data_IF_167578291047
#
_entry.id   IF_167578291047
#
_cell.length_a   1.000
_cell.length_b   1.000
_cell.length_c   1.000
_cell.angle_alpha   90.00
_cell.angle_beta   90.00
_cell.angle_gamma   90.00
#
_symmetry.space_group_name_H-M   'P 1'
#
loop_
_entity.id
_entity.type
_entity.pdbx_description
1 polymer ?
#
# COMPACT_ATOMS: atom_id res chain seq x y z
N UNK A 1 3.47 -10.95 17.90
CA UNK A 1 2.97 -9.82 17.86
C UNK A 1 3.26 -9.02 19.05
N UNK A 2 4.36 -8.45 19.51
CA UNK A 2 5.10 -7.50 20.07
C UNK A 2 4.86 -7.01 21.56
N UNK A 3 3.44 -6.19 21.37
CA UNK A 3 2.62 -5.56 22.40
C UNK A 3 0.63 -5.88 22.43
N UNK A 4 0.60 -7.17 23.16
CA UNK A 4 -0.72 -6.80 23.52
C UNK A 4 -1.53 -6.32 24.14
N UNK A 5 -1.46 -5.64 25.00
CA UNK A 5 -1.75 -4.41 25.71
C UNK A 5 -2.23 -3.42 24.39
N UNK A 6 -1.75 -3.34 23.48
CA UNK A 6 -1.65 -1.90 22.30
C UNK A 6 -3.00 -2.34 21.31
N UNK A 7 -3.06 -3.75 21.09
CA UNK A 7 -3.76 -3.93 19.94
C UNK A 7 -5.44 -4.28 21.18
N UNK A 8 -5.69 -4.57 21.99
CA UNK A 8 -6.94 -4.31 22.69
C UNK A 8 -7.06 -2.88 23.35
N UNK A 9 -6.20 -2.03 23.45
CA UNK A 9 -6.34 -0.31 23.50
C UNK A 9 -7.34 0.13 21.90
N UNK A 10 -6.33 -0.48 21.02
CA UNK A 10 -6.22 -0.49 19.48
C UNK A 10 -8.13 -0.74 18.85
N UNK A 11 -8.41 -2.05 19.66
CA UNK A 11 -9.61 -2.57 19.45
C UNK A 11 -10.82 -1.52 20.27
N UNK A 12 -10.43 -1.32 21.65
CA UNK A 12 -11.56 -0.02 22.16
C UNK A 12 -11.47 1.14 21.39
N UNK A 13 -10.36 1.85 21.26
CA UNK A 13 -10.53 2.97 19.89
C UNK A 13 -11.45 3.31 18.98
N UNK A 14 -11.34 1.82 18.09
CA UNK A 14 -12.40 1.69 16.95
C UNK A 14 -13.59 1.19 17.61
N UNK A 15 -13.85 0.47 18.80
CA UNK A 15 -15.31 0.60 18.83
C UNK A 15 -16.18 1.66 19.33
N UNK A 16 -15.24 2.42 20.29
CA UNK A 16 -15.49 3.98 20.39
C UNK A 16 -16.05 4.76 19.41
N UNK A 17 -15.19 4.68 18.29
CA UNK A 17 -15.34 5.22 17.28
C UNK A 17 -16.28 4.87 16.02
N UNK A 18 -16.87 3.48 16.18
CA UNK A 18 -17.88 3.43 16.14
C UNK A 18 -19.07 3.52 16.73
N UNK A 19 -19.77 3.78 18.45
CA UNK A 19 -19.77 4.18 18.81
C UNK A 19 -20.70 5.66 18.55
N UNK A 20 -19.34 6.62 17.97
CA UNK A 20 -19.39 8.40 18.38
C UNK A 20 -20.24 8.13 16.71
N UNK A 21 -19.73 7.32 15.37
CA UNK A 21 -20.42 7.61 14.34
C UNK A 21 -21.96 7.05 14.21
N UNK A 22 -22.18 5.85 15.12
CA UNK A 22 -23.46 5.49 15.08
C UNK A 22 -24.34 6.62 16.34
N UNK A 23 -24.26 7.30 17.20
CA UNK A 23 -24.79 8.63 17.27
C UNK A 23 -25.59 9.27 15.89
N UNK A 24 -24.67 9.76 15.84
CA UNK A 24 -24.75 10.76 14.26
C UNK A 24 -25.34 10.23 13.36
N UNK A 25 -25.61 8.78 12.77
CA UNK A 25 -26.42 8.30 12.21
C UNK A 25 -27.81 7.82 12.51
N UNK A 26 -27.63 7.25 14.14
CA UNK A 26 -28.97 7.66 14.90
C UNK A 26 -29.60 8.79 14.73
N UNK A 27 -29.22 9.97 14.81
CA UNK A 27 -29.40 11.32 14.70
C UNK A 27 -30.44 11.69 13.40
N UNK A 28 -29.62 11.38 12.80
CA UNK A 28 -30.19 11.38 11.09
C UNK A 28 -31.02 10.66 10.77
N UNK A 29 -31.01 10.06 11.19
CA UNK A 29 -31.97 8.28 10.92
C UNK A 29 -33.60 8.71 11.85
N UNK A 30 -33.50 9.69 12.02
CA UNK A 30 -35.29 10.20 13.00
C UNK A 30 -36.07 9.88 12.28
N UNK A 31 -36.35 10.94 11.29
CA UNK A 31 -37.23 11.16 10.38
C UNK A 31 -37.58 9.76 9.58
N UNK A 32 -36.90 8.83 9.43
CA UNK A 32 -36.56 7.87 8.62
C UNK A 32 -38.22 6.90 9.59
N UNK A 33 -38.36 5.66 8.53
CA UNK A 33 -39.60 4.97 8.67
C UNK A 33 -39.01 3.88 9.72
N UNK A 34 -39.99 3.09 10.47
CA UNK A 34 -39.22 2.18 11.32
C UNK A 34 -38.13 0.75 10.90
N UNK A 35 -38.44 0.49 9.90
CA UNK A 35 -38.08 -0.44 8.84
C UNK A 35 -36.79 0.09 8.17
N UNK A 36 -36.62 1.21 7.60
CA UNK A 36 -35.42 1.51 7.63
C UNK A 36 -34.69 2.02 8.28
N UNK A 37 -34.78 2.68 9.50
CA UNK A 37 -33.68 2.57 10.66
C UNK A 37 -33.63 1.68 11.26
N UNK A 38 -34.06 -0.05 11.22
CA UNK A 38 -33.51 -0.96 11.55
C UNK A 38 -32.84 -1.53 10.79
N UNK A 39 -33.12 -1.31 9.43
CA UNK A 39 -31.84 -1.66 8.43
C UNK A 39 -30.99 -1.21 8.61
N UNK A 40 -31.10 0.57 8.39
CA UNK A 40 -29.85 1.34 8.63
C UNK A 40 -28.58 0.78 9.82
N UNK A 41 -29.81 0.55 11.01
CA UNK A 41 -28.85 0.58 12.01
C UNK A 41 -28.66 -1.05 12.17
N UNK A 42 -28.97 -1.71 11.36
CA UNK A 42 -28.61 -3.03 11.58
C UNK A 42 -27.59 -3.45 10.68
N UNK A 43 -27.90 -2.94 9.41
CA UNK A 43 -26.62 -3.11 8.65
C UNK A 43 -25.47 -2.48 8.91
N UNK A 44 -25.25 -1.51 9.84
CA UNK A 44 -24.45 -0.56 10.25
C UNK A 44 -23.35 -1.69 11.63
N UNK A 45 -24.40 -2.02 12.40
CA UNK A 45 -23.75 -2.75 13.16
C UNK A 45 -23.22 -4.10 12.96
N UNK A 46 -23.73 -4.51 12.39
CA UNK A 46 -23.25 -5.87 11.17
C UNK A 46 -21.98 -5.62 10.47
N UNK A 47 -21.69 -4.76 9.99
CA UNK A 47 -20.77 -4.29 9.29
C UNK A 47 -19.60 -3.92 10.23
N UNK A 48 -19.56 -3.02 11.36
CA UNK A 48 -18.71 -3.00 12.23
C UNK A 48 -18.23 -3.90 13.12
N UNK A 49 -19.11 -4.89 13.49
CA UNK A 49 -19.04 -6.32 14.03
C UNK A 49 -18.10 -6.97 13.12
N UNK A 50 -18.29 -7.17 12.17
CA UNK A 50 -17.74 -7.97 11.25
C UNK A 50 -16.40 -7.40 11.24
N UNK A 51 -16.16 -6.48 11.09
CA UNK A 51 -14.75 -5.42 10.50
C UNK A 51 -13.79 -5.89 12.07
N UNK A 52 -14.57 -5.64 13.22
CA UNK A 52 -13.59 -5.89 14.44
C UNK A 52 -13.57 -7.38 14.72
N UNK A 53 -14.37 -8.32 14.40
CA UNK A 53 -14.22 -9.48 14.13
C UNK A 53 -12.96 -9.95 13.29
N UNK A 54 -13.53 -9.42 11.99
CA UNK A 54 -12.09 -9.96 11.19
C UNK A 54 -10.66 -9.83 11.11
N UNK A 55 -10.73 -7.72 12.31
CA UNK A 55 -9.42 -7.86 12.70
C UNK A 55 -8.69 -7.95 14.05
N UNK A 56 -10.16 -9.02 14.82
CA UNK A 56 -9.32 -10.04 16.10
C UNK A 56 -8.65 -11.16 15.26
N UNK A 57 -9.21 -11.45 14.74
CA UNK A 57 -8.80 -13.12 13.83
C UNK A 57 -7.98 -12.26 12.67
N UNK A 58 -7.13 -11.26 12.48
CA UNK A 58 -6.33 -10.98 11.55
C UNK A 58 -5.39 -12.04 11.65
N UNK A 59 -4.28 -11.98 12.92
CA UNK A 59 -3.24 -13.00 12.90
C UNK A 59 -3.42 -14.37 13.06
N UNK A 60 -4.61 -14.95 12.81
CA UNK A 60 -4.98 -16.22 12.61
C UNK A 60 -4.93 -16.68 10.66
N UNK A 61 -6.13 -14.88 10.41
CA UNK A 61 -5.93 -15.46 8.77
C UNK A 61 -4.71 -14.90 8.03
N UNK A 62 -3.55 -14.37 8.58
CA UNK A 62 -2.05 -14.05 8.44
C UNK A 62 -1.49 -15.38 8.52
N UNK A 63 -1.86 -16.35 9.38
CA UNK A 63 -1.12 -18.20 9.20
C UNK A 63 -0.14 -18.15 7.84
N UNK A 64 0.85 -18.76 8.09
CA UNK A 64 1.35 -19.39 6.65
C UNK A 64 0.30 -20.22 5.72
N UNK A 65 -0.68 -20.36 5.41
CA UNK A 65 -1.27 -20.96 4.26
C UNK A 65 -2.19 -20.24 3.64
N UNK A 66 -2.84 -19.33 4.53
CA UNK A 66 -4.00 -17.63 3.88
C UNK A 66 -3.58 -17.10 2.90
N UNK A 67 -4.32 -17.02 1.73
CA UNK A 67 -3.81 -16.58 0.55
C UNK A 67 -3.44 -14.98 1.12
N UNK A 68 -3.01 -14.84 0.00
CA UNK A 68 -1.98 -13.02 0.34
C UNK A 68 -2.82 -12.01 -0.06
N UNK A 69 -3.79 -12.18 -1.58
CA UNK A 69 -4.82 -11.51 -1.80
C UNK A 69 -6.01 -11.15 -0.56
N UNK A 70 -6.43 -11.95 -0.49
CA UNK A 70 -7.19 -12.09 0.97
C UNK A 70 -6.92 -11.49 1.89
N UNK A 71 -6.11 -12.24 2.52
CA UNK A 71 -5.14 -11.03 3.40
C UNK A 71 -5.35 -9.58 3.31
N UNK A 72 -5.11 -9.05 2.16
CA UNK A 72 -4.84 -7.70 1.33
C UNK A 72 -6.04 -7.06 1.44
N UNK A 73 -6.65 -7.88 1.01
CA UNK A 73 -7.97 -7.71 1.09
C UNK A 73 -8.88 -6.75 1.82
N UNK A 74 -8.85 -7.54 2.96
CA UNK A 74 -9.59 -7.51 4.15
C UNK A 74 -9.09 -6.71 5.00
N UNK A 75 -7.84 -6.38 5.06
CA UNK A 75 -6.86 -5.66 5.56
C UNK A 75 -7.41 -3.86 5.05
N UNK A 76 -7.28 -4.00 3.85
CA UNK A 76 -7.36 -2.52 2.81
C UNK A 76 -9.01 -1.79 3.46
N UNK A 77 -9.93 -3.65 3.39
CA UNK A 77 -11.62 -2.87 3.44
C UNK A 77 -11.62 -2.97 5.12
N UNK A 78 -10.95 -3.57 5.59
CA UNK A 78 -11.41 -2.69 7.41
C UNK A 78 -10.65 -1.52 7.50
N UNK A 79 -9.38 -0.91 7.32
CA UNK A 79 -8.24 -0.44 7.07
C UNK A 79 -8.90 1.15 6.10
N UNK A 80 -9.55 0.90 5.39
CA UNK A 80 -10.50 1.87 4.57
C UNK A 80 -11.98 2.27 5.23
N UNK A 81 -12.66 1.31 5.63
CA UNK A 81 -13.78 1.56 6.97
C UNK A 81 -13.22 2.54 8.09
N UNK A 82 -12.19 2.22 8.44
CA UNK A 82 -11.79 3.11 9.86
C UNK A 82 -11.42 3.77 9.21
N UNK A 83 -10.80 4.36 7.86
CA UNK A 83 -10.15 5.84 7.68
C UNK A 83 -11.58 6.40 7.56
N UNK A 84 -12.22 6.03 6.54
CA UNK A 84 -13.91 6.27 6.13
C UNK A 84 -14.65 6.83 7.53
N UNK A 85 -14.41 6.58 8.58
CA UNK A 85 -14.90 6.66 9.75
C UNK A 85 -14.52 7.92 10.16
N UNK A 86 -13.09 8.14 10.55
CA UNK A 86 -12.13 8.62 11.33
C UNK A 86 -12.45 10.40 10.61
N UNK A 87 -12.49 9.87 9.54
CA UNK A 87 -12.31 11.38 8.39
C UNK A 87 -13.86 11.92 8.25
N UNK A 88 -15.22 11.26 8.79
CA UNK A 88 -16.34 11.07 8.62
C UNK A 88 -16.54 12.43 10.21
N UNK A 89 -15.82 11.58 11.33
CA UNK A 89 -15.63 12.11 12.78
C UNK A 89 -14.86 13.70 13.13
N UNK A 90 -14.23 13.65 11.73
CA UNK A 90 -13.82 15.33 11.42
C UNK A 90 -14.47 16.20 11.61
N UNK A 91 -15.81 15.95 10.85
CA UNK A 91 -16.94 16.95 10.29
C UNK A 91 -18.04 16.83 11.93
N UNK A 92 -17.80 15.51 12.42
CA UNK A 92 -18.97 15.86 14.02
C UNK A 92 -18.31 16.22 14.76
N UNK A 93 -16.59 15.74 14.99
CA UNK A 93 -16.09 16.78 15.99
C UNK A 93 -15.88 18.69 15.69
N UNK A 94 -16.07 18.86 14.38
CA UNK A 94 -16.43 20.70 14.31
C UNK A 94 -17.66 20.43 14.57
N UNK A 95 -18.86 20.50 14.48
CA UNK A 95 -19.66 20.17 15.39
C UNK A 95 -20.27 20.07 16.78
N UNK A 96 -19.74 19.29 17.07
CA UNK A 96 -19.37 18.99 18.67
C UNK A 96 -18.75 20.31 19.30
N UNK A 97 -17.78 20.76 18.89
CA UNK A 97 -16.97 21.99 19.30
C UNK A 97 -17.76 23.01 19.24
N UNK A 98 -18.27 23.33 18.34
CA UNK A 98 -19.10 24.39 17.69
C UNK A 98 -20.50 24.34 18.38
N UNK A 99 -21.07 23.37 18.99
CA UNK A 99 -22.18 23.42 20.18
C UNK A 99 -21.94 23.65 21.47
N UNK A 100 -20.51 23.01 21.70
CA UNK A 100 -19.97 23.25 23.08
C UNK A 100 -20.08 25.01 22.80
N UNK A 101 -18.91 25.28 22.23
CA UNK A 101 -18.95 26.66 22.11
C UNK A 101 -19.91 27.07 22.04
N UNK A 102 -20.75 27.21 21.72
CA UNK A 102 -22.44 28.20 21.36
C UNK A 102 -22.64 28.13 22.93
N UNK A 103 -22.74 26.68 23.55
CA UNK A 103 -23.55 26.41 24.85
C UNK A 103 -23.13 27.08 25.72
N UNK A 104 -21.29 27.19 25.71
CA UNK A 104 -20.63 27.80 26.83
C UNK A 104 -20.75 29.31 26.91
N UNK A 105 -21.16 29.91 25.65
CA UNK A 105 -21.45 31.70 25.50
C UNK A 105 -22.77 31.50 26.19
N UNK A 106 -23.63 31.16 25.65
CA UNK A 106 -25.18 30.97 25.80
C UNK A 106 -25.01 31.35 27.08
N UNK A 107 -24.23 30.14 28.09
CA UNK A 107 -24.30 29.89 29.86
C UNK A 107 -23.66 31.00 30.65
N UNK A 108 -22.73 31.48 29.75
CA UNK A 108 -21.36 33.07 30.32
C UNK A 108 -22.44 34.40 30.25
N UNK A 109 -23.12 34.25 28.98
CA UNK A 109 -23.52 35.65 28.77
C UNK A 109 -25.08 36.07 28.68
N UNK A 110 -25.88 34.73 28.43
CA UNK A 110 -27.10 35.11 28.37
C UNK A 110 -27.63 34.31 29.66
N UNK A 111 -27.59 34.91 30.75
CA UNK A 111 -28.80 34.33 31.44
C UNK A 111 -29.69 35.16 31.48
N UNK A 112 -30.95 34.72 31.55
CA UNK A 112 -32.44 35.46 31.09
C UNK A 112 -32.33 36.09 30.39
N UNK A 113 -33.21 36.20 29.00
CA UNK A 113 -34.43 36.28 28.05
C UNK A 113 -34.82 35.27 27.64
N UNK A 114 -35.97 35.06 27.32
CA UNK A 114 -36.97 34.61 26.11
C UNK A 114 -37.13 35.30 25.11
N UNK A 115 -36.81 34.78 23.71
CA UNK A 115 -37.72 34.51 22.60
C UNK A 115 -36.81 33.58 21.33
N UNK A 116 -37.82 32.71 21.29
CA UNK A 116 -37.85 31.82 19.97
C UNK A 116 -37.91 32.56 18.60
N UNK A 117 -36.69 32.90 18.29
CA UNK A 117 -36.77 33.62 16.84
C UNK A 117 -37.06 31.85 15.87
N UNK A 118 -38.80 31.96 15.84
CA UNK A 118 -39.30 31.20 14.58
C UNK A 118 -38.80 31.65 13.23
N UNK A 119 -37.81 30.84 12.27
CA UNK A 119 -37.12 30.86 11.66
C UNK A 119 -36.64 29.90 10.76
N UNK A 120 -37.40 29.43 9.74
CA UNK A 120 -36.99 28.65 8.69
C UNK A 120 -37.17 27.02 8.94
N UNK A 121 -38.62 26.74 9.13
CA UNK A 121 -38.90 24.83 9.13
C UNK A 121 -38.38 24.22 7.99
N UNK A 122 -38.06 24.68 6.98
CA UNK A 122 -37.35 24.06 5.25
C UNK A 122 -36.11 24.18 4.77
N UNK A 123 -35.19 24.72 6.35
CA UNK A 123 -33.37 24.52 5.92
C UNK A 123 -32.68 23.52 6.57
N UNK A 124 -32.11 23.10 6.22
CA UNK A 124 -30.89 21.63 6.82
C UNK A 124 -30.52 23.02 7.90
N UNK A 125 -30.59 22.19 8.96
CA UNK A 125 -29.38 22.74 10.18
C UNK A 125 -28.02 22.79 9.59
N UNK A 126 -27.02 23.75 10.36
CA UNK A 126 -25.39 23.64 10.42
C UNK A 126 -25.35 21.89 10.75
N UNK A 127 -26.23 22.00 11.75
CA UNK A 127 -25.38 20.22 12.24
C UNK A 127 -25.63 19.50 11.29
N UNK A 128 -27.18 19.26 10.56
CA UNK A 128 -27.61 18.14 10.10
C UNK A 128 -26.48 17.97 8.30
N UNK A 129 -26.09 19.77 9.00
CA UNK A 129 -25.45 19.70 6.78
C UNK A 129 -24.25 18.91 7.42
N UNK A 130 -23.41 19.42 8.55
CA UNK A 130 -22.21 18.81 8.63
C UNK A 130 -22.10 17.27 8.71
N UNK A 131 -23.42 16.73 9.76
CA UNK A 131 -23.60 15.04 10.11
C UNK A 131 -23.38 14.41 8.45
N UNK A 132 -24.24 15.43 7.60
CA UNK A 132 -24.80 14.39 5.92
C UNK A 132 -22.87 14.84 4.90
N UNK A 133 -22.53 15.99 4.99
CA UNK A 133 -21.10 16.17 4.45
C UNK A 133 -20.17 15.31 5.43
N UNK A 134 -20.14 14.95 6.52
CA UNK A 134 -18.63 14.08 7.11
C UNK A 134 -19.52 12.65 6.69
N UNK A 135 -20.47 12.06 6.61
CA UNK A 135 -20.98 10.67 5.92
C UNK A 135 -21.15 10.85 4.41
N UNK A 136 -20.92 11.25 3.72
CA UNK A 136 -20.71 12.04 2.63
C UNK A 136 -19.18 11.41 1.89
N UNK A 137 -18.69 12.84 3.04
CA UNK A 137 -17.40 12.36 2.78
C UNK A 137 -16.12 11.22 3.06
N UNK A 138 -16.74 10.60 3.84
CA UNK A 138 -16.28 9.48 4.56
C UNK A 138 -16.62 8.43 3.97
N UNK A 139 -17.45 8.00 3.15
CA UNK A 139 -17.94 7.31 2.23
C UNK A 139 -17.81 7.67 1.05
N UNK A 140 -17.33 8.76 0.80
CA UNK A 140 -16.83 8.88 -0.65
C UNK A 140 -15.18 8.26 -0.06
N UNK A 141 -14.60 8.67 0.19
CA UNK A 141 -13.07 8.08 0.89
C UNK A 141 -13.16 6.63 0.81
N UNK A 142 -13.85 6.19 1.53
CA UNK A 142 -14.25 4.70 1.43
C UNK A 142 -14.11 3.84 -0.25
N UNK A 143 -14.93 4.53 -1.02
CA UNK A 143 -15.06 4.43 -2.58
C UNK A 143 -14.31 4.48 -2.89
N UNK A 144 -13.22 5.74 -2.62
CA UNK A 144 -12.29 6.05 -3.48
C UNK A 144 -11.31 4.79 -3.16
N UNK A 145 -10.98 4.52 -1.58
CA UNK A 145 -9.68 3.86 -1.23
C UNK A 145 -10.07 2.08 -2.13
N UNK A 146 -11.57 1.87 -2.40
CA UNK A 146 -12.03 0.25 -2.49
C UNK A 146 -11.20 0.63 -4.21
N UNK A 147 -11.69 1.63 -4.87
CA UNK A 147 -11.90 1.72 -6.19
C UNK A 147 -10.16 1.56 -6.59
N UNK A 148 -9.42 2.42 -5.78
CA UNK A 148 -7.61 2.24 -5.80
C UNK A 148 -7.19 1.20 -5.87
N UNK A 149 -7.48 -0.12 -5.37
CA UNK A 149 -7.34 -1.98 -5.14
C UNK A 149 -6.76 -2.03 -6.60
N UNK A 150 -7.82 -1.59 -7.66
CA UNK A 150 -7.52 -1.98 -8.85
C UNK A 150 -6.36 -1.13 -9.47
N UNK A 151 -6.03 -0.03 -8.99
CA UNK A 151 -4.62 0.80 -9.80
C UNK A 151 -3.78 0.04 -10.24
N UNK A 152 -3.27 -0.75 -9.52
CA UNK A 152 -1.85 -1.67 -9.48
C UNK A 152 -1.42 -2.16 -10.95
N UNK A 153 -2.58 -2.17 -12.12
CA UNK A 153 -1.98 -2.66 -13.34
C UNK A 153 -2.24 -1.12 -14.24
N UNK A 154 -2.17 -0.24 -13.57
CA UNK A 154 -2.23 1.43 -14.52
C UNK A 154 -0.95 1.76 -14.82
N UNK A 155 -0.02 0.67 -15.46
CA UNK A 155 1.49 0.98 -15.91
C UNK A 155 1.50 2.45 -16.54
N UNK A 156 2.38 2.94 -16.61
CA UNK A 156 2.90 4.39 -17.26
C UNK A 156 4.25 3.83 -17.11
N UNK A 157 5.06 4.86 -18.56
CA UNK A 157 5.76 4.92 -19.30
C UNK A 157 6.45 6.40 -18.73
N UNK A 158 6.84 6.21 -17.63
CA UNK A 158 8.37 8.01 -17.24
C UNK A 158 9.25 8.26 -17.54
N UNK A 159 9.72 8.85 -19.11
CA UNK A 159 10.82 9.04 -19.67
C UNK A 159 11.41 9.96 -19.04
N UNK A 160 12.78 9.76 -18.64
CA UNK A 160 13.54 10.85 -18.09
C UNK A 160 14.72 10.96 -18.70
N UNK A 161 15.34 11.74 -19.17
CA UNK A 161 16.51 12.06 -19.95
C UNK A 161 17.62 12.34 -18.57
N UNK A 162 19.01 11.98 -18.96
CA UNK A 162 20.23 12.31 -17.73
C UNK A 162 21.58 12.08 -19.10
N UNK A 163 22.07 13.07 -19.21
CA UNK A 163 23.10 13.51 -19.42
C UNK A 163 24.25 14.00 -18.48
N UNK A 164 25.60 12.79 -18.61
CA UNK A 164 26.57 12.94 -17.96
C UNK A 164 28.01 13.16 -18.48
N UNK A 165 28.33 14.21 -18.46
CA UNK A 165 30.10 14.66 -18.45
C UNK A 165 30.73 13.80 -19.32
N UNK A 166 30.88 12.50 -17.63
CA UNK A 166 31.59 11.37 -18.13
C UNK A 166 31.30 9.87 -19.08
N UNK A 167 30.24 10.41 -19.57
CA UNK A 167 29.52 9.11 -20.02
C UNK A 167 30.15 8.88 -21.71
N UNK A 168 30.65 7.81 -21.81
CA UNK A 168 31.49 7.27 -22.96
C UNK A 168 30.73 7.13 -24.24
N UNK A 169 30.84 7.92 -25.21
CA UNK A 169 30.56 8.08 -26.40
C UNK A 169 29.72 7.01 -26.84
N UNK A 170 30.46 5.84 -26.89
CA UNK A 170 29.56 5.10 -27.53
C UNK A 170 28.02 4.43 -26.58
N UNK A 171 28.15 4.83 -25.25
CA UNK A 171 26.75 4.71 -24.54
C UNK A 171 26.08 6.11 -24.15
N UNK A 172 26.13 6.95 -25.54
CA UNK A 172 25.50 8.23 -25.77
C UNK A 172 23.93 7.48 -26.21
N UNK A 173 22.88 8.33 -25.88
CA UNK A 173 21.58 7.43 -26.17
C UNK A 173 21.32 6.40 -25.65
N UNK A 174 21.93 5.46 -24.81
CA UNK A 174 21.46 4.22 -24.15
C UNK A 174 20.32 4.20 -23.51
N UNK A 175 19.25 3.56 -24.07
CA UNK A 175 18.07 3.18 -23.45
C UNK A 175 18.23 2.09 -22.45
N UNK A 176 17.88 2.62 -21.32
CA UNK A 176 17.49 1.58 -20.04
C UNK A 176 16.16 2.02 -19.25
N UNK A 177 15.18 0.78 -19.38
CA UNK A 177 14.17 0.40 -18.89
C UNK A 177 14.65 -0.04 -17.02
N UNK A 178 14.12 0.81 -16.43
CA UNK A 178 14.24 0.83 -14.87
C UNK A 178 12.92 0.43 -14.65
N UNK A 179 12.71 -1.24 -13.59
CA UNK A 179 11.64 -1.41 -12.92
C UNK A 179 12.00 -1.80 -11.53
N UNK A 180 11.16 -1.66 -10.88
CA UNK A 180 11.41 -2.29 -9.44
C UNK A 180 10.03 -2.22 -8.70
N UNK A 181 9.76 -2.96 -7.07
CA UNK A 181 8.87 -3.61 -6.45
C UNK A 181 7.73 -4.15 -7.04
N UNK A 182 7.89 -4.85 -7.69
CA UNK A 182 7.15 -5.87 -8.50
C UNK A 182 5.87 -6.35 -7.49
N UNK A 183 6.51 -7.00 -6.55
CA UNK A 183 5.73 -7.56 -5.56
C UNK A 183 4.83 -8.12 -6.12
N UNK A 184 5.40 -9.69 -6.74
CA UNK A 184 4.37 -10.03 -7.49
C UNK A 184 3.33 -11.15 -7.09
N UNK A 185 3.50 -11.74 -5.63
CA UNK A 185 2.27 -12.09 -4.90
C UNK A 185 0.97 -11.29 -4.66
N UNK A 186 0.95 -10.33 -4.89
CA UNK A 186 0.23 -9.22 -4.94
C UNK A 186 -0.52 -9.01 -6.31
N UNK A 187 -0.13 -9.98 -8.11
CA UNK A 187 -0.58 -9.84 -8.78
C UNK A 187 -2.06 -10.96 -8.89
N UNK A 188 -3.11 -10.36 -9.21
CA UNK A 188 -4.14 -11.55 -9.66
C UNK A 188 -4.68 -11.55 -10.85
N UNK A 189 -4.43 -11.04 -11.65
CA UNK A 189 -4.61 -10.60 -13.42
C UNK A 189 -3.37 -11.01 -14.18
N UNK A 190 -3.15 -12.33 -14.75
CA UNK A 190 -2.09 -12.30 -15.19
C UNK A 190 -1.84 -11.80 -16.67
N UNK A 191 -3.21 -11.55 -17.62
CA UNK A 191 -3.09 -10.43 -18.82
C UNK A 191 -2.39 -9.19 -18.32
N UNK A 192 -2.97 -9.02 -17.58
CA UNK A 192 -2.30 -7.15 -16.89
C UNK A 192 -1.05 -7.16 -16.67
N UNK A 193 -0.54 -8.12 -16.00
CA UNK A 193 1.04 -8.71 -15.97
C UNK A 193 1.75 -8.56 -17.31
N UNK A 194 0.93 -9.39 -18.11
CA UNK A 194 1.71 -9.18 -19.70
C UNK A 194 1.66 -8.13 -20.56
N UNK A 195 0.38 -7.41 -20.19
CA UNK A 195 0.22 -6.24 -21.08
C UNK A 195 1.62 -5.31 -20.57
N UNK A 196 1.48 -5.08 -19.11
CA UNK A 196 2.86 -4.61 -18.53
C UNK A 196 4.05 -5.08 -19.08
N UNK A 197 4.91 -6.42 -19.37
CA UNK A 197 5.62 -6.96 -20.01
C UNK A 197 5.87 -6.14 -21.13
N UNK A 198 4.88 -6.10 -22.33
CA UNK A 198 4.61 -5.72 -23.37
C UNK A 198 5.14 -3.86 -23.38
N UNK A 199 4.53 -3.58 -22.53
CA UNK A 199 4.84 -2.31 -22.37
C UNK A 199 6.20 -2.05 -22.20
N UNK A 200 7.01 -2.61 -21.54
CA UNK A 200 8.23 -2.41 -21.27
C UNK A 200 9.50 -2.91 -22.52
N UNK A 201 8.95 -4.28 -23.16
CA UNK A 201 9.45 -4.38 -24.62
C UNK A 201 9.57 -3.02 -25.72
N UNK A 202 8.24 -2.81 -25.81
CA UNK A 202 7.71 -1.56 -26.77
C UNK A 202 8.89 -0.19 -26.31
N UNK A 203 9.62 -0.49 -25.14
CA UNK A 203 10.60 1.16 -25.21
C UNK A 203 11.49 0.59 -26.04
N UNK A 204 11.88 -0.57 -26.50
CA UNK A 204 12.80 -1.32 -27.11
C UNK A 204 14.41 -0.86 -26.39
N UNK A 205 14.02 -1.16 -24.80
CA UNK A 205 15.11 -1.22 -23.86
C UNK A 205 16.91 -2.30 -24.62
N UNK A 206 18.13 -0.93 -24.62
CA UNK A 206 19.32 -1.92 -24.71
C UNK A 206 19.92 -2.23 -23.55
N UNK A 207 19.05 -1.76 -22.30
CA UNK A 207 19.16 -2.45 -20.77
C UNK A 207 18.37 -2.36 -20.01
N UNK A 208 17.81 -3.50 -19.58
CA UNK A 208 17.26 -3.84 -18.16
C UNK A 208 17.25 -3.87 -16.75
N UNK A 209 17.27 -3.22 -15.82
CA UNK A 209 17.57 -2.76 -14.50
C UNK A 209 16.34 -3.21 -13.80
N UNK A 210 16.13 -4.45 -13.05
CA UNK A 210 15.09 -4.45 -12.00
C UNK A 210 15.82 -4.25 -10.53
N UNK A 211 15.40 -3.37 -9.63
CA UNK A 211 16.04 -2.86 -8.63
C UNK A 211 15.13 -3.45 -6.96
N UNK A 212 14.72 -4.58 -6.70
CA UNK A 212 14.27 -5.22 -5.82
C UNK A 212 12.78 -5.35 -5.74
N UNK A 213 12.54 -5.95 -4.66
CA UNK A 213 11.25 -6.39 -4.36
C UNK A 213 10.34 -7.03 -5.69
N UNK A 214 11.10 -8.17 -6.43
CA UNK A 214 10.32 -9.12 -6.93
C UNK A 214 9.43 -9.64 -6.62
N UNK A 215 9.27 -10.23 -5.01
CA UNK A 215 8.44 -11.56 -4.59
C UNK A 215 7.63 -10.26 -3.11
N UNK A 216 6.72 -10.47 -2.42
CA UNK A 216 5.98 -9.53 -1.05
C UNK A 216 6.83 -10.62 -0.23
N UNK A 217 7.02 -11.82 -0.42
CA UNK A 217 7.59 -12.80 0.78
C UNK A 217 8.24 -14.05 0.37
N UNK A 218 7.57 -14.36 -0.22
CA UNK A 218 8.08 -16.55 -0.59
C UNK A 218 8.16 -16.41 -1.84
N UNK A 219 9.19 -17.29 -2.39
CA UNK A 219 10.01 -17.27 -3.95
C UNK A 219 8.50 -17.81 -4.38
N UNK A 220 8.02 -18.91 -3.93
CA UNK A 220 6.64 -19.30 -5.11
C UNK A 220 5.65 -18.17 -5.63
N UNK A 221 5.50 -17.13 -4.85
CA UNK A 221 4.75 -15.84 -5.38
C UNK A 221 5.08 -15.67 -7.07
N UNK A 222 6.36 -16.24 -7.58
CA UNK A 222 7.04 -15.60 -8.82
C UNK A 222 6.81 -16.76 -9.61
N UNK A 223 6.40 -18.39 -9.34
CA UNK A 223 5.86 -18.90 -10.15
C UNK A 223 5.05 -18.61 -11.25
N UNK A 224 4.19 -18.17 -11.12
CA UNK A 224 3.08 -18.20 -11.67
C UNK A 224 3.36 -17.00 -13.23
N UNK A 225 4.60 -16.42 -12.90
CA UNK A 225 4.57 -15.27 -13.81
C UNK A 225 6.56 -15.33 -14.30
N UNK A 226 6.84 -16.66 -13.67
CA UNK A 226 7.87 -16.53 -14.52
C UNK A 226 8.38 -17.38 -15.70
N UNK A 227 7.07 -17.57 -16.86
CA UNK A 227 7.61 -17.68 -18.22
C UNK A 227 7.42 -15.86 -18.95
N UNK A 228 6.10 -15.13 -18.11
CA UNK A 228 6.21 -13.69 -18.44
C UNK A 228 7.53 -12.83 -18.45
N UNK A 229 8.03 -12.98 -17.37
CA UNK A 229 9.43 -12.11 -17.12
C UNK A 229 10.53 -12.92 -17.77
N UNK A 230 10.56 -14.01 -17.73
CA UNK A 230 11.66 -14.65 -19.13
C UNK A 230 11.62 -13.64 -20.14
N UNK A 231 10.74 -13.34 -20.56
CA UNK A 231 10.87 -12.51 -21.74
C UNK A 231 11.06 -11.30 -21.76
N UNK A 232 11.79 -10.93 -20.60
CA UNK A 232 12.33 -9.32 -20.84
C UNK A 232 13.50 -9.87 -21.24
N UNK A 233 14.32 -9.21 -22.32
CA UNK A 233 15.35 -9.33 -23.12
C UNK A 233 15.57 -8.14 -23.14
N UNK A 234 17.14 -8.02 -23.42
CA UNK A 234 17.79 -6.68 -23.80
C UNK A 234 19.34 -7.03 -24.49
N UNK A 235 19.74 -6.52 -25.37
CA UNK A 235 20.70 -6.14 -25.57
C UNK A 235 22.06 -6.80 -24.90
N UNK A 236 21.99 -5.78 -23.91
CA UNK A 236 23.36 -5.42 -23.17
C UNK A 236 22.48 -6.44 -21.73
N UNK A 237 21.61 -7.35 -21.57
CA UNK A 237 21.15 -7.90 -20.66
C UNK A 237 20.36 -7.61 -19.55
N UNK A 238 19.82 -8.28 -18.75
CA UNK A 238 18.96 -7.83 -17.82
C UNK A 238 19.61 -8.30 -16.53
N UNK A 239 19.42 -6.76 -15.53
CA UNK A 239 20.22 -6.80 -14.41
C UNK A 239 19.37 -6.91 -13.23
N UNK A 240 19.86 -6.96 -12.48
CA UNK A 240 18.97 -7.28 -10.65
C UNK A 240 19.55 -7.37 -9.56
N UNK A 241 19.36 -6.84 -8.04
CA UNK A 241 19.26 -6.40 -6.81
C UNK A 241 17.80 -7.25 -6.19
N UNK A 242 18.47 -7.21 -5.29
CA UNK A 242 17.74 -8.02 -4.07
C UNK A 242 17.25 -6.43 -2.92
N UNK A 243 15.69 -6.54 -3.17
CA UNK A 243 15.03 -5.83 -2.52
C UNK A 243 14.77 -6.21 -0.96
N UNK A 244 14.43 -5.60 0.35
CA UNK A 244 13.98 -5.83 1.37
C UNK A 244 13.31 -7.03 1.24
N UNK A 245 12.14 -7.11 0.63
CA UNK A 245 10.94 -8.20 0.49
C UNK A 245 12.07 -9.66 -0.05
N UNK A 246 12.56 -9.30 -0.44
CA UNK A 246 12.85 -10.76 -1.56
C UNK A 246 13.88 -11.50 -0.68
N UNK A 247 14.27 -11.08 0.35
CA UNK A 247 15.01 -11.71 2.06
C UNK A 247 13.88 -12.32 2.89
N UNK A 248 12.96 -12.32 2.28
CA UNK A 248 11.75 -12.99 2.99
C UNK A 248 12.18 -12.53 4.93
N UNK A 249 13.00 -11.87 5.54
CA UNK A 249 12.95 -11.20 6.76
C UNK A 249 11.36 -11.32 7.66
N UNK A 250 10.41 -11.15 7.02
CA UNK A 250 9.28 -11.26 7.80
C UNK A 250 7.94 -11.88 7.58
N UNK A 251 9.19 -13.08 7.59
CA UNK A 251 7.77 -14.08 7.83
C UNK A 251 9.01 -15.52 8.52
N UNK A 252 7.80 -15.72 9.59
CA UNK A 252 8.02 -16.70 10.79
C UNK A 252 8.65 -18.10 9.98
N UNK A 253 9.82 -18.67 9.96
CA UNK A 253 10.20 -19.80 9.28
C UNK A 253 10.42 -20.32 10.67
N UNK A 254 10.17 -21.89 9.77
CA UNK A 254 9.89 -23.43 10.87
C UNK A 254 11.95 -23.17 10.97
N UNK A 255 12.94 -23.36 10.37
CA UNK A 255 13.73 -23.12 10.72
C UNK A 255 14.98 -22.27 9.78
N UNK A 256 16.19 -22.00 9.50
CA UNK A 256 16.61 -21.18 9.23
C UNK A 256 17.39 -21.67 7.71
N UNK A 257 17.42 -23.06 7.87
CA UNK A 257 17.40 -23.32 6.04
C UNK A 257 16.26 -23.61 5.43
N UNK A 258 14.85 -23.47 6.19
CA UNK A 258 13.85 -23.57 5.18
C UNK A 258 13.95 -21.42 4.50
N UNK A 259 14.40 -20.66 5.51
CA UNK A 259 14.35 -19.47 4.74
C UNK A 259 16.04 -19.21 3.54
N UNK A 260 16.73 -20.07 4.09
CA UNK A 260 18.17 -20.19 3.10
C UNK A 260 17.02 -20.55 1.38
N UNK A 261 16.59 -21.77 1.66
CA UNK A 261 16.17 -22.09 0.49
C UNK A 261 15.47 -21.49 -0.51
N UNK A 262 14.33 -21.10 0.61
CA UNK A 262 13.36 -19.88 -0.35
C UNK A 262 14.07 -18.42 -0.78
N UNK A 263 14.96 -18.00 -0.62
CA UNK A 263 15.75 -17.54 -1.03
C UNK A 263 16.73 -17.76 -2.15
N UNK A 264 17.45 -18.97 -2.02
CA UNK A 264 18.21 -19.56 -3.00
C UNK A 264 17.59 -20.27 -4.08
N UNK A 265 16.17 -20.42 -3.85
CA UNK A 265 14.86 -20.60 -5.16
C UNK A 265 14.74 -19.19 -6.11
N UNK A 266 14.17 -18.03 -5.09
CA UNK A 266 13.81 -16.98 -5.73
C UNK A 266 15.57 -16.63 -6.62
N UNK A 267 16.85 -16.77 -6.26
CA UNK A 267 17.88 -16.51 -7.02
C UNK A 267 18.04 -17.39 -8.40
N UNK A 268 17.55 -18.48 -8.02
CA UNK A 268 17.18 -19.23 -9.00
C UNK A 268 16.30 -19.13 -10.22
N UNK A 269 14.92 -18.86 -9.55
CA UNK A 269 14.07 -18.37 -10.59
C UNK A 269 14.44 -16.99 -11.31
N UNK A 270 15.29 -16.34 -10.56
CA UNK A 270 15.92 -14.72 -11.36
C UNK A 270 16.88 -15.19 -12.71
N UNK A 271 17.69 -16.48 -12.34
CA UNK A 271 18.82 -16.87 -13.07
C UNK A 271 18.04 -17.73 -14.86
N UNK A 272 16.53 -18.13 -13.97
CA UNK A 272 15.94 -19.36 -15.18
C UNK A 272 15.64 -18.25 -16.33
N UNK A 273 15.04 -16.81 -15.76
CA UNK A 273 14.50 -15.75 -16.36
C UNK A 273 15.47 -15.50 -17.23
N UNK A 274 16.51 -15.40 -17.24
CA UNK A 274 17.73 -14.79 -18.19
C UNK A 274 18.29 -13.59 -17.40
N UNK A 275 18.04 -13.49 -15.96
CA UNK A 275 18.36 -12.25 -15.11
C UNK A 275 19.75 -12.38 -14.72
N UNK A 276 20.77 -11.45 -14.71
CA UNK A 276 21.98 -11.47 -13.86
C UNK A 276 21.61 -10.50 -12.76
N UNK A 277 21.65 -11.47 -11.23
CA UNK A 277 21.77 -10.92 -10.06
C UNK A 277 23.05 -10.34 -9.59
N UNK A 278 23.28 -8.99 -8.59
CA UNK A 278 24.49 -8.70 -8.85
C UNK A 278 24.18 -8.44 -7.07
N UNK A 279 24.84 -9.15 -6.37
CA UNK A 279 25.00 -8.73 -5.22
C UNK A 279 26.05 -8.15 -4.34
N UNK A 280 26.22 -7.35 -4.50
CA UNK A 280 27.40 -6.04 -4.00
C UNK A 280 28.32 -6.62 -4.88
N UNK A 281 28.27 -6.66 -6.04
CA UNK A 281 29.04 -6.34 -7.20
C UNK A 281 28.96 -5.85 -8.67
N UNK A 282 29.82 -5.89 -9.52
CA UNK A 282 30.28 -5.38 -10.85
C UNK A 282 30.36 -6.03 -11.98
N UNK A 283 29.30 -5.44 -13.34
CA UNK A 283 29.81 -6.07 -14.20
C UNK A 283 29.91 -4.97 -15.37
N UNK A 284 31.25 -5.08 -16.17
CA UNK A 284 31.60 -4.22 -17.00
C UNK A 284 30.62 -4.28 -18.42
N UNK A 285 30.07 -3.53 -18.92
CA UNK A 285 29.06 -3.31 -19.83
C UNK A 285 30.07 -2.80 -21.30
N UNK A 286 30.13 -3.61 -22.25
CA UNK A 286 30.82 -2.87 -23.39
C UNK A 286 30.16 -2.84 -24.57
N UNK A 287 30.66 -1.91 -25.13
CA UNK A 287 29.93 -1.49 -26.66
C UNK A 287 31.08 -0.49 -27.13
N UNK A 288 32.12 -0.46 -28.28
CA UNK A 288 32.48 -0.27 -29.44
C UNK A 288 33.57 0.19 -28.59
N UNK A 289 34.28 -1.01 -28.04
CA UNK A 289 35.54 -0.70 -27.30
C UNK A 289 35.66 0.08 -25.60
N UNK A 290 34.29 1.23 -25.56
CA UNK A 290 34.27 1.68 -24.61
C UNK A 290 33.62 0.45 -23.44
N UNK A 291 33.89 0.98 -21.70
CA UNK A 291 32.96 0.81 -21.18
C UNK A 291 32.55 1.30 -20.21
N UNK A 292 30.93 0.47 -19.80
CA UNK A 292 30.42 1.32 -18.56
C UNK A 292 30.33 0.22 -17.50
N UNK A 293 30.72 0.80 -16.43
CA UNK A 293 30.58 -0.45 -15.07
C UNK A 293 29.11 -0.39 -14.29
N UNK A 294 28.64 -1.18 -14.19
CA UNK A 294 27.14 -1.33 -13.60
C UNK A 294 27.40 -1.97 -12.37
N UNK A 295 27.12 -1.36 -11.18
CA UNK A 295 27.09 -1.56 -9.68
C UNK A 295 25.76 -2.07 -9.43
N UNK A 296 25.82 -3.60 -9.00
CA UNK A 296 24.27 -3.76 -7.93
C UNK A 296 24.94 -3.66 -6.51
N UNK A 297 24.34 -2.98 -5.59
CA UNK A 297 24.20 -2.78 -4.10
C UNK A 297 22.95 -3.87 -3.67
N UNK A 298 23.21 -4.64 -2.68
CA UNK A 298 22.01 -5.38 -2.62
C UNK A 298 21.05 -3.91 -1.41
N UNK A 299 20.04 -4.26 -1.08
CA UNK A 299 19.18 -3.87 0.31
C UNK A 299 19.71 -2.99 1.50
N UNK A 300 19.59 -1.44 0.93
CA UNK A 300 20.47 -0.92 2.13
C UNK A 300 18.83 0.24 2.83
N UNK A 301 18.90 0.22 3.91
CA UNK A 301 18.40 1.47 4.57
C UNK A 301 19.00 2.22 5.11
N UNK A 302 18.04 3.54 5.23
CA UNK A 302 19.04 4.28 6.17
C UNK A 302 18.25 4.42 7.78
N UNK A 303 16.86 3.81 7.96
CA UNK A 303 16.15 3.25 9.41
C UNK A 303 17.31 2.25 9.86
N UNK A 304 17.24 2.52 11.21
CA UNK A 304 17.97 1.43 11.84
C UNK A 304 17.64 0.06 11.86
N UNK A 305 15.40 0.13 11.82
CA UNK A 305 15.21 -1.20 12.30
C UNK A 305 14.80 -2.08 10.82
N UNK A 306 15.27 -1.76 9.99
CA UNK A 306 15.43 -2.12 8.84
C UNK A 306 16.77 -3.19 8.45
N UNK A 307 16.77 -4.18 7.58
CA UNK A 307 17.85 -4.87 7.48
C UNK A 307 18.91 -4.12 6.18
N UNK A 308 20.23 -4.50 6.30
CA UNK A 308 21.12 -3.60 5.26
C UNK A 308 22.32 -4.72 5.21
N UNK A 309 21.90 -5.13 4.06
CA UNK A 309 23.03 -5.79 2.87
C UNK A 309 23.86 -5.72 2.30
N UNK A 310 23.39 -3.86 1.67
CA UNK A 310 23.90 -3.19 0.62
C UNK A 310 25.86 -2.88 1.09
N UNK A 311 26.53 -2.78 0.24
CA UNK A 311 27.90 -2.84 0.86
C UNK A 311 28.66 -1.98 -0.47
N UNK A 312 28.73 -1.14 -0.62
CA UNK A 312 28.71 -0.29 -1.78
C UNK A 312 30.00 -0.27 -2.22
N UNK A 313 31.24 -0.31 -1.23
CA UNK A 313 32.56 -0.32 -1.42
C UNK A 313 33.04 -1.70 -2.07
N UNK A 314 32.19 -2.86 -1.40
CA UNK A 314 32.30 -4.07 -1.98
C UNK A 314 31.85 -4.58 -3.47
N UNK A 315 30.68 -3.42 -3.52
CA UNK A 315 30.22 -3.47 -5.01
C UNK A 315 31.40 -2.66 -6.20
N UNK A 316 32.19 -1.86 -5.58
CA UNK A 316 33.18 -1.23 -6.51
C UNK A 316 34.34 -2.38 -6.91
N UNK A 317 34.77 -2.85 -5.74
CA UNK A 317 35.70 -3.50 -5.33
C UNK A 317 36.48 -2.73 -5.35
N UNK A 318 38.13 -3.65 -5.47
CA UNK A 318 39.27 -2.80 -5.67
C UNK A 318 39.06 -2.41 -7.29
N UNK A 319 38.43 -1.36 -7.77
CA UNK A 319 39.03 -0.45 -8.67
C UNK A 319 39.66 0.41 -8.68
N UNK A 320 41.36 -0.08 -8.87
CA UNK A 320 42.33 1.00 -8.69
C UNK A 320 42.31 2.00 -9.75
#
# INVERSE_FOLDING_TARGET
>A
MRNAPFWWIFLGFLFLLDVYVFQVMRHLSTGATPRARLLLHGSYWLVSALSLLLLLFLPYLFAKNASQLARSIVFALIAGLFLAKLFAAVFFLTDDIRRALQWGVIKIFYTKSSTAASGDADLITRSAFLSWAGMLAGSGLFGLLTYGMGNRYRYQVKKVRMDFDRLPAAFNGLRIVHISDIHSGSFTDRSAVESGIEKILAQRPDLILFTGDLVNNLASEMTPYLDLFGRLKAPLGVYSVLGNHDYADYVKWDSVEAKQNNLATLQQMQAQMGWRLLLNEQVVLQKEQQELLLLGVENWSAKPRFPKYGNLSKAYGTVA
#
